data_IF_636399959413
#
_entry.id   IF_636399959413
#
_cell.length_a   1.000
_cell.length_b   1.000
_cell.length_c   1.000
_cell.angle_alpha   90.00
_cell.angle_beta   90.00
_cell.angle_gamma   90.00
#
_symmetry.space_group_name_H-M   'P 1'
#
loop_
_entity.id
_entity.type
_entity.pdbx_description
1 polymer ?
#
# COMPACT_ATOMS: atom_id res chain seq x y z
N UNK A 1 -19.57 -29.61 7.02
CA UNK A 1 -20.69 -28.80 7.38
C UNK A 1 -20.13 -27.49 6.67
N UNK A 2 -20.84 -26.87 6.00
CA UNK A 2 -20.49 -25.48 5.28
C UNK A 2 -21.52 -24.72 6.57
N UNK A 3 -20.62 -23.81 7.06
CA UNK A 3 -21.59 -22.81 8.04
C UNK A 3 -22.12 -21.36 7.39
N UNK A 4 -23.41 -21.41 6.51
CA UNK A 4 -24.03 -20.43 5.96
C UNK A 4 -24.61 -19.45 7.09
N UNK A 5 -23.75 -18.64 7.44
CA UNK A 5 -24.01 -17.51 8.15
C UNK A 5 -24.40 -16.77 7.76
N UNK A 6 -25.95 -15.92 7.68
CA UNK A 6 -26.54 -15.62 6.31
C UNK A 6 -26.36 -13.64 6.31
N UNK A 7 -25.42 -13.74 7.40
CA UNK A 7 -25.38 -12.22 7.89
C UNK A 7 -23.60 -11.79 6.87
N UNK A 8 -22.94 -12.65 6.12
CA UNK A 8 -21.91 -12.48 5.42
C UNK A 8 -22.62 -11.85 3.90
N UNK A 9 -23.35 -10.67 3.94
CA UNK A 9 -23.01 -9.69 2.78
C UNK A 9 -21.84 -8.74 2.29
N UNK A 10 -21.89 -8.58 0.96
CA UNK A 10 -20.65 -7.90 0.55
C UNK A 10 -20.14 -7.01 1.23
N UNK A 11 -21.35 -6.00 1.52
CA UNK A 11 -20.98 -5.08 2.38
C UNK A 11 -20.32 -5.23 4.19
N UNK A 12 -20.50 -6.35 4.64
CA UNK A 12 -19.60 -6.56 6.03
C UNK A 12 -18.66 -6.75 5.57
N UNK A 13 -17.98 -7.56 4.58
CA UNK A 13 -16.48 -7.63 4.23
C UNK A 13 -16.12 -6.63 4.35
N UNK A 14 -16.41 -4.74 3.88
CA UNK A 14 -15.40 -3.65 3.64
C UNK A 14 -15.67 -3.19 5.30
N UNK A 15 -14.27 -2.85 5.59
CA UNK A 15 -14.15 -2.32 7.17
C UNK A 15 -14.97 -1.04 6.81
N UNK A 16 -15.19 -0.43 8.12
CA UNK A 16 -16.30 0.81 8.65
C UNK A 16 -15.95 1.90 7.75
N UNK A 17 -14.74 2.22 7.93
CA UNK A 17 -13.98 3.90 7.63
C UNK A 17 -14.56 3.64 5.67
N UNK A 18 -13.70 2.63 5.68
CA UNK A 18 -13.92 2.79 3.59
C UNK A 18 -15.30 2.68 3.58
N UNK A 19 -16.23 2.12 3.79
CA UNK A 19 -17.69 1.82 3.45
C UNK A 19 -18.12 3.21 3.62
N UNK A 20 -18.10 3.53 5.09
CA UNK A 20 -19.10 5.01 4.90
C UNK A 20 -18.32 5.95 4.28
N UNK A 21 -17.23 6.28 3.72
CA UNK A 21 -16.33 6.95 3.12
C UNK A 21 -17.25 7.12 1.40
N UNK A 22 -17.21 5.50 0.88
CA UNK A 22 -17.70 5.15 0.24
C UNK A 22 -19.23 5.90 -0.44
N UNK A 23 -19.83 4.97 0.89
CA UNK A 23 -21.41 5.73 0.82
C UNK A 23 -21.29 7.49 0.70
N UNK A 24 -21.05 8.10 1.57
CA UNK A 24 -21.28 9.68 1.47
C UNK A 24 -20.50 10.09 0.04
N UNK A 25 -19.49 9.67 -0.16
CA UNK A 25 -19.41 9.90 -1.53
C UNK A 25 -20.25 10.09 -3.04
N UNK A 26 -21.40 8.93 -2.64
CA UNK A 26 -22.10 8.27 -3.84
C UNK A 26 -23.22 8.86 -3.54
N UNK A 27 -23.79 9.56 -2.01
CA UNK A 27 -25.15 9.83 -1.73
C UNK A 27 -24.87 11.52 -1.79
N UNK A 28 -23.39 12.24 -1.80
CA UNK A 28 -23.26 13.53 -2.31
C UNK A 28 -23.23 13.44 -3.47
N UNK A 29 -22.19 12.57 -4.55
CA UNK A 29 -22.74 13.17 -6.07
C UNK A 29 -24.14 13.04 -6.63
N UNK A 30 -25.19 11.72 -5.97
CA UNK A 30 -26.59 11.91 -6.43
C UNK A 30 -27.37 12.90 -6.35
N UNK A 31 -26.43 13.41 -4.43
CA UNK A 31 -27.26 14.93 -4.17
C UNK A 31 -27.06 16.05 -5.29
N UNK A 32 -25.53 16.19 -5.66
CA UNK A 32 -25.36 17.24 -6.58
C UNK A 32 -26.12 16.73 -8.18
N UNK A 33 -26.36 15.58 -8.30
CA UNK A 33 -26.78 15.51 -9.87
C UNK A 33 -28.36 15.68 -9.84
N UNK A 34 -29.28 15.01 -8.81
CA UNK A 34 -30.77 15.06 -8.45
C UNK A 34 -30.88 16.31 -8.61
N UNK A 35 -30.51 17.30 -7.39
CA UNK A 35 -30.84 18.60 -6.93
C UNK A 35 -30.31 19.71 -8.15
N UNK A 36 -29.96 19.68 -9.39
CA UNK A 36 -29.52 20.58 -9.95
C UNK A 36 -30.27 21.91 -10.07
N UNK A 37 -31.46 22.50 -9.39
CA UNK A 37 -31.85 23.79 -8.67
C UNK A 37 -30.77 24.28 -8.02
N UNK A 38 -30.01 23.48 -7.15
CA UNK A 38 -29.41 23.79 -6.03
C UNK A 38 -27.61 23.77 -6.64
N UNK A 39 -26.87 24.75 -6.07
CA UNK A 39 -25.49 24.65 -6.83
C UNK A 39 -24.73 23.93 -5.74
N UNK A 40 -25.33 22.98 -5.36
CA UNK A 40 -24.68 22.08 -4.05
C UNK A 40 -22.75 22.06 -4.74
N UNK A 41 -22.54 21.77 -5.60
CA UNK A 41 -21.17 21.45 -6.08
C UNK A 41 -20.01 22.22 -5.37
N UNK A 42 -20.96 23.69 -6.13
CA UNK A 42 -20.20 24.91 -5.74
C UNK A 42 -19.81 25.70 -4.17
N UNK A 43 -21.26 25.17 -3.47
CA UNK A 43 -21.34 25.14 -1.98
C UNK A 43 -20.33 24.57 -1.17
N UNK A 44 -20.35 23.39 -1.44
CA UNK A 44 -19.03 22.07 -0.84
C UNK A 44 -17.98 22.25 -1.62
N UNK A 45 -17.68 22.78 -2.64
CA UNK A 45 -16.60 22.71 -3.82
C UNK A 45 -15.45 23.63 -2.96
N UNK A 46 -14.29 23.64 -3.10
CA UNK A 46 -13.01 24.35 -2.73
C UNK A 46 -13.13 25.63 -3.34
N UNK A 47 -13.23 26.80 -2.82
CA UNK A 47 -13.45 27.74 -3.86
C UNK A 47 -11.53 28.25 -3.80
N UNK A 48 -11.06 29.11 -4.86
CA UNK A 48 -9.91 30.02 -4.52
C UNK A 48 -10.10 31.24 -3.65
N UNK A 49 -9.32 31.70 -2.51
CA UNK A 49 -8.72 32.63 -2.35
C UNK A 49 -9.24 34.06 -2.88
N UNK A 50 -8.73 34.08 -3.97
CA UNK A 50 -8.90 35.42 -4.33
C UNK A 50 -10.63 35.86 -5.13
N UNK A 51 -11.14 35.01 -4.95
CA UNK A 51 -12.72 35.14 -5.66
C UNK A 51 -13.44 35.28 -4.77
N UNK A 52 -12.98 35.41 -3.27
CA UNK A 52 -14.06 35.70 -1.78
C UNK A 52 -15.03 34.46 -1.89
N UNK A 53 -15.05 33.34 -2.27
CA UNK A 53 -16.09 32.50 -2.05
C UNK A 53 -15.65 31.33 -1.34
N UNK A 54 -13.81 31.34 -1.15
CA UNK A 54 -13.72 30.62 0.14
C UNK A 54 -13.95 30.92 1.57
N UNK A 55 -14.57 29.61 1.94
CA UNK A 55 -15.05 29.21 3.84
C UNK A 55 -14.38 28.01 4.03
N UNK A 56 -13.61 28.12 5.27
CA UNK A 56 -12.93 27.22 5.50
C UNK A 56 -13.95 25.61 5.85
N UNK A 57 -14.94 25.29 6.05
CA UNK A 57 -15.42 23.93 5.80
C UNK A 57 -15.55 23.45 4.54
N UNK A 58 -14.89 24.33 3.17
CA UNK A 58 -14.71 23.69 2.28
C UNK A 58 -13.20 22.91 1.78
N UNK A 59 -12.47 22.84 3.02
CA UNK A 59 -11.49 21.90 3.17
C UNK A 59 -11.58 20.62 3.26
N UNK A 60 -12.74 20.54 4.16
CA UNK A 60 -12.78 18.97 4.20
C UNK A 60 -14.36 18.57 3.05
N UNK A 61 -15.22 19.28 2.82
CA UNK A 61 -16.56 19.17 2.11
C UNK A 61 -16.10 18.97 0.52
N UNK A 62 -15.29 19.23 -0.37
CA UNK A 62 -14.69 19.07 -1.15
C UNK A 62 -14.24 17.91 -1.50
N UNK A 63 -13.75 17.21 -0.62
CA UNK A 63 -13.42 16.33 -0.48
C UNK A 63 -14.47 14.67 -1.19
N UNK A 64 -15.82 14.72 -0.73
CA UNK A 64 -16.62 14.89 -1.03
C UNK A 64 -17.74 14.74 -1.90
N UNK A 65 -17.15 16.11 -2.93
CA UNK A 65 -18.06 16.34 -4.03
C UNK A 65 -17.42 15.89 -5.33
N UNK A 66 -18.53 15.56 -5.93
CA UNK A 66 -17.83 15.20 -7.19
C UNK A 66 -19.51 15.48 -8.43
N UNK A 67 -19.14 15.82 -9.62
CA UNK A 67 -20.02 15.92 -10.44
C UNK A 67 -20.42 14.89 -11.67
N UNK A 68 -18.76 14.37 -12.18
CA UNK A 68 -18.90 13.83 -13.51
C UNK A 68 -18.71 11.88 -12.54
N UNK A 69 -19.33 11.22 -13.46
CA UNK A 69 -19.69 9.93 -12.84
C UNK A 69 -18.35 9.49 -12.31
N UNK A 70 -17.39 9.31 -13.95
CA UNK A 70 -16.20 8.45 -14.37
C UNK A 70 -15.45 8.64 -13.37
N UNK A 71 -15.21 10.23 -13.11
CA UNK A 71 -14.23 11.11 -11.48
C UNK A 71 -14.23 10.55 -10.12
N UNK A 72 -16.43 10.10 -10.00
CA UNK A 72 -16.89 9.16 -8.77
C UNK A 72 -16.06 8.06 -8.76
N UNK A 73 -16.53 7.41 -9.71
CA UNK A 73 -15.90 6.11 -10.01
C UNK A 73 -14.48 5.64 -9.83
N UNK A 74 -13.43 6.43 -10.54
CA UNK A 74 -12.50 6.04 -10.40
C UNK A 74 -12.00 6.43 -8.67
N UNK A 75 -12.17 7.47 -8.47
CA UNK A 75 -11.28 7.89 -6.79
C UNK A 75 -12.24 6.96 -5.81
N UNK A 76 -14.04 5.91 -5.77
CA UNK A 76 -14.47 5.38 -5.36
C UNK A 76 -13.26 3.94 -5.77
N UNK A 77 -13.20 3.54 -6.60
CA UNK A 77 -12.09 2.44 -6.73
C UNK A 77 -11.47 1.94 -6.32
N UNK A 78 -10.54 3.24 -6.52
CA UNK A 78 -9.05 3.31 -6.02
C UNK A 78 -9.33 3.14 -4.02
N UNK A 79 -10.01 4.30 -3.83
CA UNK A 79 -10.39 4.11 -2.07
C UNK A 79 -10.63 2.53 -1.94
N UNK A 80 -11.49 1.91 -2.81
CA UNK A 80 -12.25 0.42 -2.28
C UNK A 80 -10.87 0.10 -2.66
N UNK A 81 -10.39 -0.17 -2.86
CA UNK A 81 -8.62 -1.15 -3.57
C UNK A 81 -7.70 -0.76 -2.52
N UNK A 82 -7.22 0.22 -2.68
CA UNK A 82 -6.21 0.70 -1.26
C UNK A 82 -6.91 0.58 0.19
N UNK A 83 -7.66 1.57 0.50
CA UNK A 83 -8.22 2.26 1.24
C UNK A 83 -8.54 1.03 2.41
N UNK A 84 -9.16 0.01 2.02
CA UNK A 84 -9.52 -1.15 2.60
C UNK A 84 -8.57 -2.39 3.13
N UNK A 85 -7.38 -2.40 2.53
CA UNK A 85 -6.04 -2.29 2.88
C UNK A 85 -5.63 -2.14 4.21
N UNK A 86 -5.24 -0.19 4.06
CA UNK A 86 -4.96 0.34 4.74
C UNK A 86 -5.58 0.48 6.20
N UNK A 87 -6.62 0.45 6.29
CA UNK A 87 -8.01 0.52 7.32
C UNK A 87 -7.86 -0.53 8.26
N UNK A 88 -7.37 -2.18 7.29
CA UNK A 88 -7.47 -3.32 7.73
C UNK A 88 -6.13 -3.79 8.66
N UNK A 89 -4.92 -2.35 7.77
CA UNK A 89 -3.69 -2.24 8.66
C UNK A 89 -2.85 -1.24 10.16
N UNK A 90 -3.71 -0.30 9.53
CA UNK A 90 -3.71 0.64 10.56
C UNK A 90 -4.72 1.13 11.81
N UNK A 91 -5.83 0.12 11.46
CA UNK A 91 -7.40 0.28 12.06
C UNK A 91 -7.96 1.65 11.66
N UNK A 92 -9.53 1.61 12.09
CA UNK A 92 -10.39 2.88 11.44
C UNK A 92 -9.78 4.60 11.37
N UNK A 93 -9.36 4.43 13.17
CA UNK A 93 -9.32 5.83 13.41
C UNK A 93 -7.82 6.49 12.59
N UNK A 94 -6.85 5.95 12.79
CA UNK A 94 -5.87 6.17 12.01
C UNK A 94 -6.01 6.14 10.33
N UNK A 95 -6.69 5.22 9.87
CA UNK A 95 -7.52 5.35 8.51
C UNK A 95 -8.39 6.68 8.46
N UNK A 96 -8.66 7.48 9.12
CA UNK A 96 -9.84 8.47 9.22
C UNK A 96 -8.88 9.52 8.85
N UNK A 97 -7.85 9.46 10.14
CA UNK A 97 -7.08 10.57 9.76
C UNK A 97 -6.33 11.05 8.94
N UNK A 98 -5.76 10.01 8.69
CA UNK A 98 -4.79 10.04 6.98
C UNK A 98 -5.74 10.56 6.25
N UNK A 99 -6.87 9.63 5.74
CA UNK A 99 -7.78 10.38 4.87
C UNK A 99 -7.85 11.69 4.99
N UNK A 100 -8.85 11.96 5.84
CA UNK A 100 -8.71 13.54 6.15
C UNK A 100 -7.96 14.44 5.67
N UNK A 101 -6.55 14.47 6.86
CA UNK A 101 -5.30 15.23 6.75
C UNK A 101 -4.99 15.24 5.39
N UNK A 102 -4.45 14.14 4.35
CA UNK A 102 -3.85 13.86 2.97
C UNK A 102 -5.19 15.04 2.35
N UNK A 103 -6.42 14.99 2.42
CA UNK A 103 -7.36 15.99 1.52
C UNK A 103 -7.26 17.32 1.92
N UNK A 104 -7.69 17.41 3.33
CA UNK A 104 -6.97 18.71 3.81
C UNK A 104 -5.73 19.35 3.12
N UNK A 105 -4.16 18.56 2.99
CA UNK A 105 -3.38 19.14 3.04
C UNK A 105 -3.14 19.13 1.11
N UNK A 106 -4.04 18.54 0.66
CA UNK A 106 -4.21 18.29 -0.86
C UNK A 106 -4.35 19.60 -1.12
N UNK A 107 -5.74 20.27 -0.60
CA UNK A 107 -6.96 21.40 -0.54
C UNK A 107 -5.65 22.66 -0.17
N UNK A 108 -5.01 22.46 0.65
CA UNK A 108 -3.85 23.56 1.28
C UNK A 108 -3.23 24.41 -0.14
N UNK A 109 -2.47 23.00 -0.46
CA UNK A 109 -1.41 23.16 -1.53
C UNK A 109 -2.12 24.03 -2.61
N UNK A 110 -3.70 23.45 -3.33
CA UNK A 110 -4.33 24.12 -3.96
C UNK A 110 -4.53 25.41 -4.02
N UNK A 111 -5.05 25.72 -2.86
CA UNK A 111 -4.97 27.45 -2.18
C UNK A 111 -4.39 27.86 -2.64
N UNK A 112 -2.91 27.50 -2.43
CA UNK A 112 -1.77 28.29 -2.53
C UNK A 112 -1.50 28.24 -3.75
N UNK A 113 -1.28 27.17 -4.57
CA UNK A 113 -0.98 27.81 -5.94
C UNK A 113 -2.14 28.39 -7.23
N UNK A 114 -2.90 28.82 -6.46
CA UNK A 114 -3.96 29.33 -7.28
C UNK A 114 -4.10 30.41 -6.77
N UNK A 115 -3.33 31.09 -5.58
CA UNK A 115 -3.56 32.24 -5.16
C UNK A 115 -1.81 32.50 -5.80
N UNK A 116 -0.82 31.91 -6.08
CA UNK A 116 0.54 32.64 -6.61
C UNK A 116 0.08 32.50 -7.92
N UNK A 117 -0.24 31.73 -8.72
CA UNK A 117 -0.95 31.71 -9.99
C UNK A 117 -2.05 32.68 -10.59
N UNK A 118 -2.57 33.40 -9.98
CA UNK A 118 -3.76 34.30 -10.28
C UNK A 118 -5.04 33.25 -10.80
N UNK A 119 -4.95 31.94 -10.68
CA UNK A 119 -5.77 30.92 -11.03
C UNK A 119 -7.19 31.03 -9.92
N UNK A 120 -8.66 31.21 -10.96
CA UNK A 120 -10.23 30.94 -10.37
C UNK A 120 -10.50 30.02 -10.79
N UNK A 121 -10.26 29.70 -9.36
CA UNK A 121 -11.16 28.04 -9.90
C UNK A 121 -11.95 27.22 -8.56
N UNK A 122 -13.08 26.47 -8.90
CA UNK A 122 -13.85 25.67 -7.40
C UNK A 122 -13.45 24.08 -7.90
N UNK A 123 -12.55 23.70 -6.92
CA UNK A 123 -11.78 22.57 -6.83
C UNK A 123 -12.61 21.23 -5.93
N UNK A 124 -12.92 20.08 -6.50
CA UNK A 124 -14.09 19.02 -6.23
C UNK A 124 -12.79 17.76 -6.30
N UNK A 125 -13.83 16.74 -5.63
CA UNK A 125 -13.04 15.50 -5.45
C UNK A 125 -12.50 14.66 -4.00
N UNK A 126 -12.53 13.70 -4.32
CA UNK A 126 -11.75 12.71 -2.98
C UNK A 126 -10.40 12.70 -3.43
N UNK A 127 -9.81 12.94 -4.60
CA UNK A 127 -8.48 12.61 -5.02
C UNK A 127 -7.55 13.45 -4.62
N UNK A 128 -7.40 14.03 -3.64
CA UNK A 128 -6.13 14.60 -3.20
C UNK A 128 -5.71 13.33 -2.02
N UNK A 129 -6.82 13.23 -1.36
CA UNK A 129 -7.25 11.83 -0.47
C UNK A 129 -6.49 10.38 -0.52
N UNK A 130 -7.02 10.32 -2.07
CA UNK A 130 -6.72 9.32 -2.73
C UNK A 130 -5.36 9.02 -3.00
N UNK A 131 -5.16 10.07 -3.45
CA UNK A 131 -3.76 10.14 -4.33
C UNK A 131 -2.51 9.79 -2.80
N UNK A 132 -2.96 10.49 -1.57
CA UNK A 132 -2.45 10.00 -0.28
C UNK A 132 -2.56 8.38 -0.03
N UNK A 133 -3.49 8.14 -0.09
CA UNK A 133 -3.84 6.71 0.54
C UNK A 133 -3.14 5.74 -0.82
N UNK A 134 -2.79 6.15 -2.15
CA UNK A 134 -2.15 5.19 -3.08
C UNK A 134 -0.30 5.28 -2.37
N UNK A 135 0.00 6.48 -2.27
CA UNK A 135 1.35 6.68 -1.66
C UNK A 135 1.47 6.11 -0.11
N UNK A 136 0.33 5.89 0.33
CA UNK A 136 0.93 5.09 1.37
C UNK A 136 1.06 3.35 1.72
N UNK A 137 -0.06 3.09 -0.03
CA UNK A 137 0.20 2.05 -0.22
C UNK A 137 1.61 1.59 -0.40
N UNK A 138 1.87 2.12 -1.36
CA UNK A 138 3.48 2.18 -1.99
C UNK A 138 4.21 1.99 -0.93
N UNK A 139 4.23 3.15 0.41
CA UNK A 139 5.47 3.08 1.14
C UNK A 139 5.36 1.88 2.16
N UNK A 140 4.03 1.00 2.39
CA UNK A 140 3.77 0.33 3.24
C UNK A 140 4.04 -1.30 2.67
N UNK A 141 3.30 -1.43 0.93
CA UNK A 141 3.19 -2.84 0.64
C UNK A 141 4.19 -2.33 -0.46
N UNK A 142 5.44 -2.48 -0.55
CA UNK A 142 5.88 -1.63 -2.08
C UNK A 142 6.41 -2.65 -2.93
N UNK A 143 6.37 -3.79 -2.41
CA UNK A 143 6.62 -4.99 -3.20
C UNK A 143 5.66 -6.04 -3.63
N UNK A 144 4.05 -5.51 -3.56
CA UNK A 144 2.86 -6.12 -3.75
C UNK A 144 3.11 -5.52 -5.36
N UNK A 145 2.51 -6.84 -6.10
CA UNK A 145 2.45 -6.44 -7.36
C UNK A 145 0.81 -6.16 -7.97
N UNK A 146 0.75 -5.04 -8.40
CA UNK A 146 -0.54 -4.69 -9.19
C UNK A 146 -0.77 -4.77 -10.39
N UNK A 147 -2.06 -5.47 -11.04
CA UNK A 147 -2.38 -5.53 -12.19
C UNK A 147 -2.90 -4.38 -12.81
N UNK A 148 -3.09 -3.25 -14.11
CA UNK A 148 -3.28 -2.29 -14.40
C UNK A 148 -4.22 -2.80 -15.09
N UNK A 149 -5.59 -2.68 -15.73
CA UNK A 149 -6.13 -3.09 -16.16
C UNK A 149 -6.48 -1.81 -17.54
N UNK A 150 -5.90 -2.05 -18.98
CA UNK A 150 -5.78 -3.00 -19.69
C UNK A 150 -4.40 -3.64 -19.51
N UNK A 151 -3.70 -3.30 -19.14
CA UNK A 151 -2.46 -3.84 -19.35
C UNK A 151 -2.01 -5.00 -18.37
N UNK A 152 -2.09 -6.38 -18.41
CA UNK A 152 -1.41 -7.55 -17.99
C UNK A 152 -0.21 -7.66 -17.66
N UNK A 153 0.74 -6.53 -17.50
CA UNK A 153 2.00 -6.24 -16.39
C UNK A 153 1.59 -6.16 -15.26
N UNK A 154 2.60 -7.36 -14.20
CA UNK A 154 2.26 -7.08 -12.96
C UNK A 154 3.28 -5.88 -12.40
N UNK A 155 3.05 -4.30 -11.88
CA UNK A 155 4.20 -3.77 -11.48
C UNK A 155 3.81 -3.28 -10.23
N UNK A 156 5.40 -3.70 -8.98
CA UNK A 156 5.14 -3.20 -7.73
C UNK A 156 4.70 -2.08 -7.40
N UNK A 157 3.90 -2.06 -6.45
CA UNK A 157 3.32 -0.92 -5.97
C UNK A 157 3.94 0.63 -5.38
N UNK A 158 5.28 0.51 -5.71
CA UNK A 158 6.34 1.03 -5.40
C UNK A 158 6.74 2.17 -6.80
N UNK A 159 6.73 1.25 -7.47
CA UNK A 159 7.23 2.33 -9.23
C UNK A 159 5.91 2.48 -9.65
N UNK A 160 4.63 2.07 -9.43
CA UNK A 160 3.41 2.39 -9.60
C UNK A 160 3.23 3.93 -8.72
N UNK A 161 3.24 3.68 -7.72
CA UNK A 161 3.48 4.89 -7.17
C UNK A 161 4.37 6.05 -7.38
N UNK A 162 5.55 5.67 -7.87
CA UNK A 162 6.87 6.97 -8.09
C UNK A 162 6.34 7.40 -9.30
N UNK A 163 5.63 6.42 -10.45
CA UNK A 163 5.27 6.91 -11.73
C UNK A 163 4.13 7.74 -11.86
N UNK A 164 3.25 7.89 -10.90
CA UNK A 164 2.04 8.49 -10.92
C UNK A 164 2.89 9.99 -10.30
N UNK A 165 3.45 10.34 -9.15
CA UNK A 165 3.78 11.15 -8.74
C UNK A 165 4.80 11.61 -9.82
N UNK A 166 5.61 11.38 -10.48
CA UNK A 166 6.48 11.65 -11.98
C UNK A 166 5.21 12.41 -12.73
N UNK A 167 4.37 11.42 -13.28
CA UNK A 167 3.07 11.88 -14.00
C UNK A 167 2.50 12.95 -13.41
N UNK A 168 1.82 13.09 -12.18
CA UNK A 168 1.27 14.51 -11.85
C UNK A 168 2.12 15.54 -11.43
N UNK A 169 3.62 16.15 -11.38
CA UNK A 169 4.72 16.85 -11.60
C UNK A 169 4.81 16.64 -12.74
N UNK A 170 4.65 16.40 -14.01
CA UNK A 170 5.54 16.12 -15.01
C UNK A 170 4.21 17.66 -15.95
N UNK A 171 2.87 17.22 -15.34
CA UNK A 171 1.63 17.45 -15.97
C UNK A 171 1.35 18.74 -15.43
N UNK A 172 1.39 19.15 -14.29
CA UNK A 172 1.51 20.08 -13.47
C UNK A 172 1.99 21.25 -13.71
N UNK A 173 3.72 20.72 -14.02
CA UNK A 173 4.72 21.66 -14.99
C UNK A 173 4.27 21.93 -15.97
N UNK A 174 3.79 21.31 -17.15
CA UNK A 174 4.01 21.33 -18.77
C UNK A 174 2.47 22.16 -18.81
N UNK A 175 1.16 21.57 -18.74
CA UNK A 175 -0.32 22.57 -18.54
C UNK A 175 -0.31 23.64 -18.00
N UNK A 176 0.40 24.67 -18.99
CA UNK A 176 -0.30 26.28 -18.00
C UNK A 176 -1.30 27.05 -18.56
N UNK A 177 -2.01 26.08 -19.04
CA UNK A 177 -3.31 26.86 -19.72
C UNK A 177 -4.60 25.79 -18.73
N UNK A 178 -5.05 25.96 -17.49
CA UNK A 178 -6.67 26.15 -17.28
C UNK A 178 -6.39 24.91 -16.45
N UNK A 179 -5.82 23.51 -16.76
CA UNK A 179 -6.31 22.26 -16.22
C UNK A 179 -4.94 21.52 -15.44
N UNK A 180 -4.56 22.62 -14.97
CA UNK A 180 -3.53 22.41 -14.20
C UNK A 180 -3.56 21.78 -12.50
N UNK A 181 -4.74 22.26 -12.41
CA UNK A 181 -5.41 22.51 -10.64
C UNK A 181 -5.53 21.08 -9.57
N UNK A 182 -5.62 20.51 -10.72
CA UNK A 182 -6.04 19.34 -9.72
C UNK A 182 -4.77 18.36 -9.74
N UNK A 183 -3.45 18.31 -10.34
CA UNK A 183 -2.09 17.97 -10.37
C UNK A 183 -1.50 18.30 -9.48
N UNK A 184 -1.47 19.61 -8.98
CA UNK A 184 -0.96 20.26 -7.61
C UNK A 184 -1.49 19.80 -6.37
N UNK A 185 -2.97 19.47 -6.50
CA UNK A 185 -3.59 18.97 -5.14
C UNK A 185 -3.43 17.95 -4.69
N UNK A 186 -3.45 16.36 -6.15
CA UNK A 186 -2.90 14.84 -6.00
C UNK A 186 -1.32 14.72 -5.14
N UNK A 187 -0.38 15.58 -5.65
CA UNK A 187 1.15 15.70 -5.15
C UNK A 187 0.77 16.73 -3.89
N UNK A 188 -0.08 17.52 -3.99
CA UNK A 188 -0.33 18.04 -1.55
C UNK A 188 -0.52 16.99 -1.07
N UNK A 189 -1.61 15.98 -1.68
CA UNK A 189 -1.96 14.98 -1.08
C UNK A 189 -1.02 13.96 -0.60
N UNK A 190 -0.41 13.67 -1.50
CA UNK A 190 1.04 12.79 -1.52
C UNK A 190 1.95 13.32 -0.32
N UNK A 191 2.32 14.51 -0.62
CA UNK A 191 3.53 15.28 0.53
C UNK A 191 2.76 15.36 1.70
N UNK A 192 1.64 15.69 2.07
CA UNK A 192 1.36 15.36 3.23
C UNK A 192 0.73 13.69 4.00
N UNK A 193 0.60 13.09 3.19
CA UNK A 193 0.57 11.72 3.22
C UNK A 193 2.60 10.78 3.96
N UNK A 194 3.20 11.70 3.72
CA UNK A 194 4.55 11.44 3.46
C UNK A 194 4.90 12.00 5.13
N UNK A 195 4.74 13.54 4.69
CA UNK A 195 4.48 13.66 6.19
C UNK A 195 3.87 13.24 7.51
N UNK A 196 3.25 12.64 7.48
CA UNK A 196 1.99 12.34 8.34
C UNK A 196 2.59 10.76 8.98
N UNK A 197 2.81 9.87 7.55
CA UNK A 197 3.14 8.54 7.93
C UNK A 197 4.80 8.78 8.28
N UNK A 198 5.78 9.76 8.57
CA UNK A 198 7.13 9.65 9.12
C UNK A 198 6.73 10.50 10.56
N UNK A 199 6.02 11.35 10.53
CA UNK A 199 5.67 11.59 12.47
C UNK A 199 4.84 10.48 13.03
N UNK A 200 4.36 9.40 12.72
CA UNK A 200 3.47 8.23 13.05
C UNK A 200 5.02 7.74 13.24
N UNK A 201 5.75 7.66 12.41
CA UNK A 201 7.48 6.39 12.67
C UNK A 201 8.03 7.09 13.76
N UNK A 202 8.38 8.35 14.12
CA UNK A 202 8.72 9.05 15.00
C UNK A 202 8.43 8.35 15.93
N UNK A 203 7.08 8.85 15.89
CA UNK A 203 6.18 8.61 17.63
C UNK A 203 6.31 7.42 18.00
N UNK A 204 5.69 6.26 17.29
CA UNK A 204 6.11 4.93 17.27
C UNK A 204 7.79 4.63 17.92
N UNK A 205 8.13 5.07 17.24
CA UNK A 205 9.76 5.03 18.08
C UNK A 205 10.55 5.14 19.11
N UNK A 206 9.79 6.47 19.66
CA UNK A 206 9.90 7.07 20.90
C UNK A 206 9.36 6.16 22.35
N UNK A 207 8.15 6.01 21.40
CA UNK A 207 6.84 4.77 22.44
C UNK A 207 7.49 2.89 23.05
N UNK A 208 8.71 2.67 21.64
CA UNK A 208 9.15 1.16 21.12
C UNK A 208 10.58 1.82 22.41
N UNK A 209 10.84 2.56 22.67
CA UNK A 209 11.91 2.14 23.89
C UNK A 209 11.90 1.32 24.55
N UNK A 210 10.29 0.89 25.24
CA UNK A 210 10.20 0.47 26.35
C UNK A 210 9.07 -1.24 25.60
N UNK A 211 10.24 -1.94 24.85
CA UNK A 211 10.02 -3.38 24.52
C UNK A 211 8.48 -3.17 23.04
N UNK A 212 9.64 -4.30 22.25
CA UNK A 212 8.64 -4.40 20.80
C UNK A 212 9.65 -4.20 19.62
N UNK A 213 10.26 -5.33 19.04
CA UNK A 213 10.72 -4.88 17.67
C UNK A 213 9.95 -4.95 17.02
N UNK A 214 10.10 -3.30 16.75
CA UNK A 214 9.54 -3.29 14.73
C UNK A 214 10.41 -3.36 13.78
N UNK A 215 10.69 -4.12 13.08
CA UNK A 215 11.98 -4.01 11.73
C UNK A 215 12.68 -3.00 11.27
N UNK A 216 13.61 -2.42 11.90
CA UNK A 216 14.52 -1.36 11.40
C UNK A 216 15.08 -1.35 10.06
N UNK A 217 14.30 -2.13 9.43
CA UNK A 217 14.81 -2.88 8.28
C UNK A 217 14.47 -1.57 6.75
N UNK A 218 14.03 -0.66 7.19
CA UNK A 218 13.50 0.21 6.15
C UNK A 218 14.15 1.59 5.99
N UNK A 219 14.62 2.10 7.20
CA UNK A 219 15.60 3.23 7.60
C UNK A 219 16.94 3.16 6.84
N UNK A 220 17.57 2.05 7.08
CA UNK A 220 18.86 1.80 6.21
C UNK A 220 19.10 1.27 5.32
N UNK A 221 17.55 0.91 4.31
CA UNK A 221 17.76 0.60 2.97
C UNK A 221 17.55 1.87 2.18
N UNK A 222 17.00 2.82 2.93
CA UNK A 222 16.93 4.37 2.32
C UNK A 222 18.35 4.83 2.13
N UNK A 223 19.16 4.89 3.76
CA UNK A 223 20.40 5.30 3.72
C UNK A 223 21.39 4.43 2.59
N UNK A 224 21.11 2.91 2.43
CA UNK A 224 22.49 2.32 1.46
C UNK A 224 21.91 2.54 0.11
N UNK A 225 21.21 3.24 -0.29
CA UNK A 225 20.67 3.64 -1.72
C UNK A 225 21.98 4.85 -1.96
N UNK A 226 22.65 5.21 -1.13
CA UNK A 226 23.37 6.40 -1.56
C UNK A 226 25.12 5.45 -0.87
N UNK A 227 24.94 4.80 -0.08
CA UNK A 227 26.53 4.27 -0.32
C UNK A 227 26.61 2.90 -0.96
N UNK A 228 28.08 3.25 -1.24
CA UNK A 228 28.70 2.13 -1.86
C UNK A 228 28.34 0.81 -1.26
N UNK A 229 27.74 -0.52 -2.66
CA UNK A 229 27.55 -1.88 -2.28
C UNK A 229 29.11 -2.49 -1.25
N UNK A 230 28.54 -2.88 -0.26
CA UNK A 230 29.46 -3.96 0.84
C UNK A 230 29.13 -5.25 -0.16
N UNK A 231 30.75 -5.83 0.21
CA UNK A 231 30.99 -7.27 -0.77
C UNK A 231 30.09 -8.31 -0.26
N UNK A 232 29.70 -9.13 -1.03
CA UNK A 232 28.47 -10.24 -1.00
C UNK A 232 29.74 -11.14 -0.09
N UNK A 233 28.85 -11.36 0.93
CA UNK A 233 29.21 -12.86 2.21
C UNK A 233 28.26 -13.71 1.73
N UNK A 234 28.53 -14.73 0.96
CA UNK A 234 27.69 -15.95 1.33
C UNK A 234 27.22 -16.57 2.00
N UNK A 235 25.48 -16.29 2.52
CA UNK A 235 25.50 -17.43 3.23
C UNK A 235 24.60 -18.31 3.05
N UNK A 236 25.20 -19.26 3.15
CA UNK A 236 24.66 -20.85 2.59
C UNK A 236 23.00 -20.64 2.59
N UNK A 237 22.06 -21.07 1.31
CA UNK A 237 20.76 -21.36 1.27
C UNK A 237 20.21 -22.10 2.16
N UNK A 238 18.97 -21.73 2.28
CA UNK A 238 18.42 -21.95 4.00
C UNK A 238 18.37 -23.59 2.78
N UNK A 239 18.63 -24.79 3.32
CA UNK A 239 18.24 -26.23 2.86
C UNK A 239 16.39 -26.14 2.18
N UNK A 240 15.97 -26.55 1.31
CA UNK A 240 15.02 -26.60 0.40
C UNK A 240 13.92 -28.09 0.94
N UNK A 241 12.76 -27.84 1.03
CA UNK A 241 12.58 -29.45 1.36
C UNK A 241 12.80 -30.51 -0.11
N UNK A 242 13.08 -29.93 -0.73
CA UNK A 242 13.70 -31.03 -2.50
C UNK A 242 14.55 -31.28 -1.39
N UNK A 243 16.02 -30.63 -0.77
CA UNK A 243 17.29 -30.37 -1.14
C UNK A 243 17.44 -31.69 0.47
N UNK A 244 16.53 -31.67 1.32
CA UNK A 244 16.09 -32.59 2.35
C UNK A 244 15.71 -33.41 2.67
N UNK A 245 14.70 -34.19 1.04
CA UNK A 245 14.13 -35.19 0.84
C UNK A 245 15.23 -36.40 0.22
N UNK A 246 15.99 -35.36 -0.88
CA UNK A 246 17.18 -35.90 -1.62
C UNK A 246 17.99 -36.24 -1.09
N UNK A 247 18.59 -36.14 -0.04
CA UNK A 247 19.39 -36.24 0.70
C UNK A 247 19.07 -37.32 1.73
N UNK A 248 17.80 -37.45 2.17
CA UNK A 248 17.62 -38.94 3.12
C UNK A 248 17.16 -39.71 2.27
N UNK A 249 16.89 -39.65 0.82
CA UNK A 249 16.70 -40.39 -0.09
C UNK A 249 17.86 -41.32 -0.25
N UNK A 250 19.02 -40.53 -0.08
CA UNK A 250 20.45 -41.14 -0.93
C UNK A 250 21.09 -41.81 0.53
N UNK A 251 20.85 -41.26 1.67
CA UNK A 251 21.11 -41.45 3.03
C UNK A 251 20.59 -43.20 2.84
N UNK A 252 19.10 -43.68 2.63
CA UNK A 252 18.34 -44.44 2.32
C UNK A 252 19.31 -45.60 1.75
N UNK A 253 19.97 -45.28 0.28
CA UNK A 253 20.17 -46.39 -0.49
C UNK A 253 21.51 -46.84 -0.39
N UNK A 254 22.45 -45.25 0.63
CA UNK A 254 23.89 -46.19 1.38
C UNK A 254 23.42 -47.10 2.50
N UNK A 255 22.49 -47.25 3.07
CA UNK A 255 22.04 -47.87 4.15
C UNK A 255 22.09 -49.48 3.69
N UNK A 256 21.01 -49.43 2.85
CA UNK A 256 20.88 -50.47 2.02
C UNK A 256 21.94 -51.58 1.41
N UNK A 257 22.76 -50.27 0.79
CA UNK A 257 24.06 -50.63 0.09
C UNK A 257 24.78 -51.53 1.77
N UNK A 258 24.94 -50.90 2.60
CA UNK A 258 25.80 -51.34 3.34
C UNK A 258 25.00 -53.02 4.16
N UNK A 259 23.95 -53.02 4.37
CA UNK A 259 22.86 -54.24 4.45
C UNK A 259 23.02 -55.35 3.07
N UNK A 260 23.09 -55.10 1.90
CA UNK A 260 23.22 -56.01 0.83
C UNK A 260 24.78 -56.35 1.19
N UNK A 261 26.29 -55.63 1.40
CA UNK A 261 27.10 -56.39 2.05
C UNK A 261 27.36 -56.85 3.23
N UNK A 262 26.63 -56.54 4.34
CA UNK A 262 26.64 -57.22 5.06
C UNK A 262 25.81 -58.88 4.86
N UNK A 263 24.98 -59.02 4.04
CA UNK A 263 24.43 -60.04 3.58
C UNK A 263 25.03 -61.23 2.48
N UNK A 264 26.12 -60.62 1.93
CA UNK A 264 26.98 -61.09 0.92
C UNK A 264 28.37 -61.51 1.76
N UNK A 265 28.47 -60.71 2.73
CA UNK A 265 30.23 -60.58 2.68
C UNK A 265 30.15 -61.24 4.87
N UNK A 266 29.09 -60.82 5.72
CA UNK A 266 29.30 -60.66 6.89
C UNK A 266 29.49 -59.22 7.41
N UNK A 267 29.23 -59.34 8.66
CA UNK A 267 29.29 -58.11 9.51
C UNK A 267 30.80 -57.46 9.43
N UNK A 268 32.24 -58.26 9.50
CA UNK A 268 33.42 -58.06 9.84
C UNK A 268 33.81 -57.40 8.28
N UNK A 269 33.20 -57.34 7.04
CA UNK A 269 33.62 -56.61 5.65
C UNK A 269 33.44 -55.63 6.08
N UNK A 270 33.06 -54.74 7.14
CA UNK A 270 32.19 -53.46 6.94
C UNK A 270 33.46 -52.56 7.46
N UNK A 271 33.67 -51.57 6.80
CA UNK A 271 34.72 -50.26 7.11
C UNK A 271 34.21 -49.74 8.55
N UNK A 272 35.18 -49.63 9.36
CA UNK A 272 35.02 -48.10 10.57
C UNK A 272 33.72 -47.26 10.05
N UNK A 273 33.84 -46.95 9.26
CA UNK A 273 33.04 -45.93 8.90
C UNK A 273 31.23 -46.39 8.29
N UNK A 274 31.29 -47.44 7.50
CA UNK A 274 30.18 -48.12 7.18
C UNK A 274 29.58 -48.77 8.56
N UNK A 275 30.64 -48.98 9.16
CA UNK A 275 29.98 -49.68 10.83
C UNK A 275 29.38 -48.15 11.35
N UNK A 276 30.04 -47.55 11.68
CA UNK A 276 29.53 -45.85 12.07
C UNK A 276 28.09 -45.66 11.41
N UNK A 277 28.18 -45.39 10.29
CA UNK A 277 27.20 -44.96 9.99
C UNK A 277 25.36 -45.92 9.73
N UNK A 278 25.58 -47.35 9.65
CA UNK A 278 24.76 -48.35 10.44
C UNK A 278 24.13 -48.06 11.81
N UNK A 279 25.21 -47.85 12.88
CA UNK A 279 24.73 -47.34 14.27
C UNK A 279 24.40 -46.03 14.28
N UNK A 280 24.17 -45.03 13.62
CA UNK A 280 23.74 -44.00 13.52
C UNK A 280 22.53 -43.85 13.10
N UNK A 281 21.89 -44.63 11.78
CA UNK A 281 20.78 -44.90 11.22
C UNK A 281 20.00 -45.50 12.17
N UNK A 282 20.67 -46.32 12.92
CA UNK A 282 19.78 -47.41 14.16
C UNK A 282 19.49 -46.50 14.79
N UNK A 283 19.58 -45.21 15.57
CA UNK A 283 19.30 -44.60 16.68
C UNK A 283 18.07 -43.84 16.63
N UNK A 284 17.99 -43.51 15.27
CA UNK A 284 16.99 -42.84 14.72
C UNK A 284 15.58 -43.49 14.58
#
# INVERSE_FOLDING_TARGET
MFNNNPNNSFFSSIPTVTRNLLIINVVVWGACNLFTSLPLADIFGLHDIKSGGFILYQLVTYQFTHVAFFHLFFNMFALFMFGRVLENYWGPSRFLTYYLVTGIGAGLIQLAICYFQDIYSVTIGASGAVFGILLAFGMIFPNVELMIIPIPIPIKAKYLVIGYGVLELSMGVVSFSGDNVAHFAHLGGMLFGIILILYWRRKNNNYQRGGGSWNQSWTKKITNIFKRKPKMTVHKRPETDWDYNARKADEGKEIDRILEKIKYSGYNSLSEDEKKRLFDAGKK
#
